data_IF_305500203448
#
_entry.id   IF_305500203448
#
_cell.length_a   1.000
_cell.length_b   1.000
_cell.length_c   1.000
_cell.angle_alpha   90.00
_cell.angle_beta   90.00
_cell.angle_gamma   90.00
#
_symmetry.space_group_name_H-M   'P 1'
#
loop_
_entity.id
_entity.type
_entity.pdbx_description
1 polymer ?
#
# COMPACT_ATOMS: atom_id res chain seq x y z
N UNK A 1 4.46 -23.14 0.40
CA UNK A 1 3.31 -21.74 0.06
C UNK A 1 2.40 -21.85 -0.53
N UNK A 2 3.09 -22.69 -2.10
CA UNK A 2 1.58 -22.45 -3.07
C UNK A 2 0.64 -23.28 -2.95
N UNK A 3 0.88 -24.57 -1.98
CA UNK A 3 -0.52 -25.28 -1.57
C UNK A 3 -1.24 -24.51 -0.20
N UNK A 4 -0.41 -23.53 0.01
CA UNK A 4 -1.13 -23.23 1.53
C UNK A 4 -2.91 -22.64 1.41
N UNK A 5 -3.42 -22.11 0.21
CA UNK A 5 -4.44 -22.07 -0.29
C UNK A 5 -5.46 -22.84 -0.66
N UNK A 6 -4.78 -23.91 -0.79
CA UNK A 6 -5.98 -25.16 -0.80
C UNK A 6 -6.00 -25.94 -0.16
N UNK A 7 -4.86 -26.10 0.96
CA UNK A 7 -4.83 -26.57 2.30
C UNK A 7 -6.20 -25.88 3.37
N UNK A 8 -6.30 -24.44 2.87
CA UNK A 8 -6.79 -23.84 3.65
C UNK A 8 -8.43 -23.35 3.09
N UNK A 9 -8.35 -24.02 2.23
CA UNK A 9 -9.74 -23.50 1.42
C UNK A 9 -9.89 -21.96 1.02
N UNK A 10 -8.93 -21.11 0.51
CA UNK A 10 -9.01 -19.82 0.49
C UNK A 10 -8.32 -19.59 -0.83
N UNK A 11 -9.34 -18.51 -1.59
CA UNK A 11 -8.76 -17.50 -2.50
C UNK A 11 -7.02 -17.14 -2.20
N UNK A 12 -6.59 -17.01 -3.01
CA UNK A 12 -5.46 -16.02 -2.60
C UNK A 12 -5.95 -14.60 -3.35
N UNK A 13 -5.84 -13.60 -2.93
CA UNK A 13 -6.18 -12.03 -3.18
C UNK A 13 -4.75 -11.20 -4.00
N UNK A 14 -3.35 -11.70 -2.71
CA UNK A 14 -2.68 -10.60 -2.96
C UNK A 14 -1.04 -11.63 -3.23
N UNK A 15 -0.18 -11.95 -3.77
CA UNK A 15 1.30 -12.16 -3.76
C UNK A 15 2.24 -10.88 -3.49
N UNK A 16 2.61 -10.76 -2.50
CA UNK A 16 4.32 -9.42 -2.85
C UNK A 16 5.57 -10.62 -2.67
N UNK A 17 6.01 -10.58 -3.56
CA UNK A 17 7.21 -11.25 -4.03
C UNK A 17 8.46 -9.99 -3.68
N UNK A 18 9.08 -10.27 -2.62
CA UNK A 18 10.91 -9.92 -2.59
C UNK A 18 11.51 -10.96 -3.23
N UNK A 19 12.09 -9.77 -4.04
CA UNK A 19 13.61 -11.01 -5.09
C UNK A 19 14.99 -10.03 -4.32
N UNK A 20 15.78 -11.22 -4.57
CA UNK A 20 17.05 -10.66 -4.62
C UNK A 20 17.54 -10.10 -5.44
N UNK A 21 17.40 -10.68 -6.77
CA UNK A 21 17.49 -10.28 -8.30
C UNK A 21 16.53 -10.66 -9.06
N UNK A 22 15.66 -9.16 -9.34
CA UNK A 22 14.90 -9.29 -10.21
C UNK A 22 14.84 -9.36 -11.58
N UNK A 23 15.64 -9.14 -11.82
CA UNK A 23 16.62 -9.10 -13.50
C UNK A 23 16.20 -10.81 -13.92
N UNK A 24 16.99 -11.33 -13.04
CA UNK A 24 17.13 -12.82 -13.06
C UNK A 24 16.00 -13.98 -12.32
N UNK A 25 15.62 -13.28 -11.99
CA UNK A 25 14.48 -14.38 -11.23
C UNK A 25 12.83 -13.87 -12.05
N UNK A 26 12.60 -12.48 -12.13
CA UNK A 26 11.50 -12.23 -12.45
C UNK A 26 10.70 -12.91 -13.99
N UNK A 27 11.61 -13.16 -14.89
CA UNK A 27 11.46 -14.13 -16.46
C UNK A 27 11.47 -15.38 -15.65
N UNK A 28 11.49 -15.90 -14.59
CA UNK A 28 11.46 -17.71 -14.54
C UNK A 28 9.86 -17.17 -13.12
N UNK A 29 9.27 -16.63 -13.12
CA UNK A 29 8.09 -16.26 -12.39
C UNK A 29 6.85 -16.59 -13.31
N UNK A 30 5.68 -17.30 -13.25
CA UNK A 30 4.89 -17.05 -14.22
C UNK A 30 3.98 -16.35 -13.83
N UNK A 31 3.14 -16.15 -14.75
CA UNK A 31 2.24 -14.78 -14.77
C UNK A 31 1.24 -15.18 -13.93
N UNK A 32 0.28 -14.44 -13.41
CA UNK A 32 -0.54 -14.60 -12.66
C UNK A 32 -1.81 -13.60 -13.08
N UNK A 33 -2.70 -14.34 -13.57
CA UNK A 33 -3.94 -12.68 -13.59
C UNK A 33 -5.66 -13.22 -12.74
N UNK A 34 -5.03 -14.61 -11.87
CA UNK A 34 -6.08 -14.66 -10.66
C UNK A 34 -5.91 -13.65 -9.11
N UNK A 35 -5.13 -13.42 -8.87
CA UNK A 35 -4.32 -12.60 -7.61
C UNK A 35 -3.59 -11.15 -8.06
N UNK A 36 -3.62 -10.46 -7.27
CA UNK A 36 -3.19 -9.15 -7.01
C UNK A 36 -1.59 -9.00 -6.92
N UNK A 37 -0.55 -8.48 -7.63
CA UNK A 37 0.75 -9.35 -7.79
C UNK A 37 1.80 -8.19 -7.59
N UNK A 38 2.42 -7.68 -6.56
CA UNK A 38 3.87 -6.77 -6.26
C UNK A 38 4.72 -7.50 -6.59
N UNK A 39 5.83 -7.20 -7.58
CA UNK A 39 7.32 -7.64 -7.28
C UNK A 39 8.56 -6.50 -6.65
N UNK A 40 8.94 -7.03 -6.15
CA UNK A 40 10.05 -5.85 -5.26
C UNK A 40 11.63 -6.29 -5.22
N UNK A 41 12.22 -5.79 -5.58
CA UNK A 41 13.57 -6.21 -5.50
C UNK A 41 14.10 -5.58 -4.42
N UNK A 42 14.15 -6.73 -2.99
CA UNK A 42 14.54 -6.58 -2.11
C UNK A 42 15.05 -7.72 -1.25
N UNK A 43 16.21 -8.09 -1.14
CA UNK A 43 16.66 -9.55 -0.71
C UNK A 43 16.24 -9.44 0.72
N UNK A 44 16.24 -11.14 0.91
CA UNK A 44 15.25 -11.42 2.45
C UNK A 44 16.96 -11.96 3.38
N UNK A 45 16.84 -10.98 4.53
CA UNK A 45 17.43 -10.79 5.00
C UNK A 45 18.21 -12.52 5.71
N UNK A 46 17.33 -13.20 5.97
CA UNK A 46 17.95 -14.47 5.80
C UNK A 46 18.72 -15.05 5.08
N UNK A 47 18.71 -14.65 3.73
CA UNK A 47 20.26 -15.07 2.75
C UNK A 47 19.41 -15.90 2.11
N UNK A 48 18.00 -16.44 1.85
CA UNK A 48 16.79 -16.67 1.04
C UNK A 48 16.54 -16.07 -0.33
N UNK A 49 16.35 -16.08 -1.51
CA UNK A 49 16.46 -15.71 -3.13
C UNK A 49 15.14 -15.37 -3.04
N UNK A 50 14.25 -15.68 -2.24
CA UNK A 50 12.53 -15.16 -2.87
C UNK A 50 11.97 -15.17 -1.33
N UNK A 51 11.47 -14.04 -0.97
CA UNK A 51 10.55 -14.04 -0.04
C UNK A 51 8.88 -13.60 -0.80
N UNK A 52 7.84 -14.28 0.35
CA UNK A 52 6.35 -14.19 -0.28
C UNK A 52 5.72 -13.68 0.81
N UNK A 53 5.18 -13.08 0.37
CA UNK A 53 3.82 -12.53 1.77
C UNK A 53 2.65 -13.18 0.60
N UNK A 54 1.54 -13.38 1.53
CA UNK A 54 0.46 -14.05 0.91
C UNK A 54 -0.85 -13.73 1.72
N UNK A 55 -1.61 -12.72 0.89
CA UNK A 55 -3.04 -12.19 1.61
C UNK A 55 -4.06 -13.22 1.25
N UNK A 56 -4.92 -14.18 1.95
CA UNK A 56 -5.97 -15.15 1.49
C UNK A 56 -7.03 -15.04 2.14
N UNK A 57 -8.30 -15.21 1.34
CA UNK A 57 -9.57 -14.72 1.73
C UNK A 57 -10.37 -15.81 1.45
N UNK A 58 -11.30 -16.48 3.11
CA UNK A 58 -12.08 -17.12 2.43
C UNK A 58 -13.74 -16.37 2.28
N UNK A 59 -14.40 -18.03 1.69
CA UNK A 59 -15.87 -18.00 1.32
C UNK A 59 -16.24 -16.05 0.45
N UNK A 60 -15.15 -15.70 -0.21
CA UNK A 60 -15.40 -14.93 -1.08
C UNK A 60 -15.41 -15.28 -2.23
N UNK A 61 -16.13 -14.31 -3.40
CA UNK A 61 -16.59 -14.63 -4.78
C UNK A 61 -14.76 -13.68 -5.05
N UNK A 62 -14.47 -14.00 -5.94
CA UNK A 62 -13.04 -13.38 -6.39
C UNK A 62 -13.18 -13.68 -7.64
N UNK A 63 -12.68 -12.35 -8.62
CA UNK A 63 -12.81 -12.23 -9.84
C UNK A 63 -11.83 -10.49 -10.36
N UNK A 64 -10.91 -10.86 -11.50
CA UNK A 64 -9.85 -10.08 -12.25
C UNK A 64 -11.13 -9.06 -12.93
N UNK A 65 -10.95 -7.68 -12.73
CA UNK A 65 -12.17 -6.88 -13.10
C UNK A 65 -11.07 -6.08 -14.15
N UNK A 66 -10.69 -6.06 -15.04
CA UNK A 66 -9.20 -5.21 -15.63
C UNK A 66 -8.09 -4.43 -14.55
N UNK A 67 -8.07 -5.85 -14.56
CA UNK A 67 -6.75 -5.99 -13.40
C UNK A 67 -6.64 -5.26 -11.94
N UNK A 68 -8.13 -4.93 -11.79
CA UNK A 68 -8.26 -4.89 -10.01
C UNK A 68 -8.85 -6.81 -9.76
N UNK A 69 -8.12 -7.19 -8.70
CA UNK A 69 -8.95 -8.13 -8.03
C UNK A 69 -10.02 -7.62 -6.97
N UNK A 70 -11.36 -8.07 -7.43
CA UNK A 70 -11.98 -8.01 -6.57
C UNK A 70 -12.80 -9.02 -5.72
N UNK A 71 -12.59 -8.88 -4.56
CA UNK A 71 -13.12 -10.08 -3.43
C UNK A 71 -14.52 -9.62 -2.54
N UNK A 72 -15.58 -9.97 -3.19
CA UNK A 72 -17.19 -9.62 -2.81
C UNK A 72 -17.46 -10.71 -1.63
N UNK A 73 -17.94 -10.17 -0.56
CA UNK A 73 -18.31 -10.67 0.39
C UNK A 73 -19.23 -10.00 1.42
N UNK A 74 -20.50 -10.49 1.98
CA UNK A 74 -21.55 -9.88 2.80
C UNK A 74 -21.90 -8.33 2.28
N UNK A 75 -22.14 -7.91 1.17
CA UNK A 75 -21.92 -6.99 0.59
C UNK A 75 -21.04 -5.97 0.34
N UNK A 76 -19.48 -6.39 1.22
CA UNK A 76 -18.52 -5.73 0.69
C UNK A 76 -17.95 -5.99 -0.42
N UNK A 77 -16.91 -5.28 -1.63
CA UNK A 77 -16.07 -5.14 -2.58
C UNK A 77 -14.99 -4.45 -1.76
N UNK A 78 -13.69 -5.66 -1.78
CA UNK A 78 -12.87 -5.27 -1.69
C UNK A 78 -12.00 -5.19 -2.93
N UNK A 79 -11.08 -4.66 -3.15
CA UNK A 79 -10.65 -3.74 -4.22
C UNK A 79 -9.27 -3.51 -4.24
N UNK A 80 -8.54 -4.91 -4.73
CA UNK A 80 -7.17 -4.86 -4.78
C UNK A 80 -6.29 -4.72 -6.17
N UNK A 81 -5.04 -3.63 -6.48
CA UNK A 81 -4.54 -3.01 -7.28
C UNK A 81 -2.81 -2.91 -7.09
N UNK A 82 -2.38 -4.06 -7.49
CA UNK A 82 -0.57 -3.90 -6.77
C UNK A 82 0.30 -4.01 -8.08
N UNK A 83 1.29 -3.51 -7.61
CA UNK A 83 2.36 -3.44 -8.97
C UNK A 83 2.39 -2.58 -9.87
N UNK A 84 1.31 -1.13 -9.69
CA UNK A 84 1.35 -0.62 -10.83
C UNK A 84 2.77 0.47 -10.50
N UNK A 85 3.27 0.85 -12.15
CA UNK A 85 4.28 1.68 -12.17
C UNK A 85 4.14 2.17 -13.52
N UNK A 86 5.27 3.26 -13.75
CA UNK A 86 5.30 4.08 -14.93
C UNK A 86 6.83 3.90 -15.29
N UNK A 87 7.34 4.38 -16.34
CA UNK A 87 8.38 4.60 -17.30
C UNK A 87 9.15 5.77 -17.70
N UNK A 88 8.47 6.85 -17.69
CA UNK A 88 8.61 7.84 -17.90
C UNK A 88 8.84 8.69 -16.86
N UNK A 89 9.56 9.50 -16.65
CA UNK A 89 9.57 10.99 -16.42
C UNK A 89 10.79 10.69 -14.73
N UNK A 90 9.97 11.60 -13.81
CA UNK A 90 11.00 11.71 -12.54
C UNK A 90 10.02 10.68 -11.22
N UNK A 91 10.14 10.70 -10.27
CA UNK A 91 9.42 10.25 -9.14
C UNK A 91 7.70 11.12 -9.09
N UNK A 92 8.01 12.44 -9.26
CA UNK A 92 6.97 13.17 -9.02
C UNK A 92 5.73 12.81 -9.96
N UNK A 93 6.30 13.16 -11.87
CA UNK A 93 5.28 12.88 -12.81
C UNK A 93 4.72 11.08 -12.87
N UNK A 94 5.86 10.27 -11.85
CA UNK A 94 5.05 9.32 -12.02
C UNK A 94 3.94 8.68 -11.00
N UNK A 95 4.56 9.25 -9.64
CA UNK A 95 3.42 9.25 -8.87
C UNK A 95 1.99 9.87 -8.81
N UNK A 96 2.27 11.04 -9.58
CA UNK A 96 0.92 11.63 -10.13
C UNK A 96 0.01 10.92 -11.06
N UNK A 97 1.06 10.23 -12.26
CA UNK A 97 0.26 9.70 -13.00
C UNK A 97 -0.42 8.05 -12.47
N UNK A 98 0.29 8.03 -11.48
CA UNK A 98 -0.09 6.22 -11.16
C UNK A 98 -1.30 6.85 -10.07
N UNK A 99 -1.18 7.82 -9.64
CA UNK A 99 -2.46 8.18 -8.55
C UNK A 99 -4.20 8.55 -9.52
N UNK A 100 -3.52 9.24 -10.82
CA UNK A 100 -4.46 9.56 -11.59
C UNK A 100 -5.15 8.62 -12.23
N UNK A 101 -4.49 7.52 -12.85
CA UNK A 101 -5.01 6.43 -13.63
C UNK A 101 -5.61 5.58 -12.32
N UNK A 102 -5.51 5.16 -10.90
CA UNK A 102 -5.53 4.73 -10.27
C UNK A 102 -7.46 5.58 -9.37
N UNK A 103 -7.46 6.74 -9.60
CA UNK A 103 -8.60 7.22 -9.97
C UNK A 103 -9.67 6.93 -10.67
N UNK A 104 -9.28 6.98 -11.92
CA UNK A 104 -9.92 6.16 -12.99
C UNK A 104 -10.71 5.12 -13.01
N UNK A 105 -9.51 4.07 -12.42
CA UNK A 105 -9.76 2.67 -11.85
C UNK A 105 -11.37 2.73 -11.27
N UNK A 106 -11.37 3.72 -10.21
CA UNK A 106 -11.81 3.43 -8.90
C UNK A 106 -13.44 4.28 -9.35
N UNK A 107 -13.24 5.32 -10.00
CA UNK A 107 -14.23 5.85 -11.02
C UNK A 107 -15.11 4.56 -11.76
N UNK A 108 -14.61 3.39 -12.25
CA UNK A 108 -15.09 2.24 -13.30
C UNK A 108 -15.80 1.34 -11.75
N UNK A 109 -15.95 1.68 -10.34
CA UNK A 109 -16.49 0.84 -9.69
C UNK A 109 -17.20 1.74 -8.73
N UNK A 110 -17.44 3.54 -9.06
CA UNK A 110 -18.26 3.72 -8.55
C UNK A 110 -17.40 4.21 -6.92
N UNK A 111 -16.34 4.10 -7.22
CA UNK A 111 -15.76 4.51 -5.73
C UNK A 111 -14.78 6.07 -5.93
N UNK A 112 -14.08 6.55 -5.05
CA UNK A 112 -13.33 7.84 -4.82
C UNK A 112 -11.67 7.61 -4.09
N UNK A 113 -11.22 8.68 -4.53
CA UNK A 113 -9.72 7.99 -3.84
C UNK A 113 -10.30 8.38 -2.09
N UNK A 114 -10.82 9.85 -2.26
CA UNK A 114 -10.96 10.30 -1.17
C UNK A 114 -12.09 9.27 0.01
N UNK A 115 -13.49 8.69 -0.47
CA UNK A 115 -13.79 7.88 0.38
C UNK A 115 -13.61 6.43 0.41
N UNK A 116 -12.99 5.60 -0.46
CA UNK A 116 -13.17 4.41 -0.71
C UNK A 116 -11.41 3.79 -0.93
N UNK A 117 -10.66 4.34 -0.96
CA UNK A 117 -9.14 3.94 -0.95
C UNK A 117 -8.90 4.12 0.57
N UNK A 118 -8.44 2.93 1.38
CA UNK A 118 -8.14 2.53 2.58
C UNK A 118 -6.96 2.57 2.89
N UNK A 119 -5.80 1.76 1.85
CA UNK A 119 -4.33 1.60 2.16
C UNK A 119 -3.71 1.79 1.02
N UNK A 120 -2.97 2.36 0.97
CA UNK A 120 -1.98 2.79 -0.37
C UNK A 120 -0.40 2.23 0.32
N UNK A 121 0.46 1.87 -0.97
CA UNK A 121 2.36 1.30 -0.59
C UNK A 121 3.07 1.89 -1.86
N UNK A 122 3.78 2.80 -1.31
CA UNK A 122 5.12 3.01 -2.33
C UNK A 122 5.92 2.76 -2.07
N UNK A 123 6.45 1.72 -2.79
CA UNK A 123 7.93 1.57 -3.29
C UNK A 123 8.68 1.84 -3.88
N UNK A 124 9.48 2.97 -3.39
CA UNK A 124 10.61 4.31 -3.83
C UNK A 124 11.89 3.48 -4.24
N UNK A 125 12.54 3.68 -5.34
CA UNK A 125 13.79 2.99 -5.79
C UNK A 125 14.96 3.07 -5.24
N UNK A 126 15.08 4.81 -4.58
CA UNK A 126 15.60 5.16 -3.82
C UNK A 126 15.21 6.48 -3.22
N UNK A 127 15.16 5.78 -1.46
CA UNK A 127 14.30 7.03 -0.92
C UNK A 127 15.04 8.39 -0.33
N UNK A 128 17.05 8.39 -0.80
CA UNK A 128 17.18 9.64 -0.58
C UNK A 128 17.12 10.80 -1.52
N UNK A 129 16.92 9.93 -3.21
CA UNK A 129 16.86 10.87 -4.47
C UNK A 129 15.45 10.90 -4.46
N UNK A 130 14.45 9.94 -4.45
CA UNK A 130 13.10 9.71 -4.89
C UNK A 130 11.69 9.95 -4.20
N UNK A 131 12.18 9.67 -2.67
CA UNK A 131 11.47 10.02 -1.93
C UNK A 131 10.73 11.45 -2.02
N UNK A 132 11.40 12.70 -2.24
CA UNK A 132 10.62 13.89 -2.19
C UNK A 132 9.83 14.15 -3.40
N UNK A 133 10.01 13.80 -4.47
CA UNK A 133 9.21 13.63 -5.48
C UNK A 133 8.02 13.28 -5.43
N UNK A 134 7.69 11.73 -4.59
CA UNK A 134 7.05 11.00 -4.74
C UNK A 134 6.02 11.71 -3.43
N UNK A 135 6.48 12.39 -2.34
CA UNK A 135 5.94 12.79 -1.36
C UNK A 135 4.86 14.35 -1.63
N UNK A 136 5.89 15.26 -2.81
CA UNK A 136 5.01 16.03 -3.57
C UNK A 136 3.96 16.37 -3.99
N UNK A 137 3.92 15.30 -4.75
CA UNK A 137 3.17 14.45 -6.22
C UNK A 137 1.68 14.05 -5.36
N UNK A 138 2.30 13.53 -4.40
CA UNK A 138 1.08 12.69 -3.55
C UNK A 138 0.20 13.64 -2.48
N UNK A 139 1.05 14.54 -2.30
CA UNK A 139 0.15 15.74 -1.76
C UNK A 139 -0.30 16.62 -2.74
N UNK A 140 -0.23 16.95 -3.50
CA UNK A 140 -0.47 18.25 -4.69
C UNK A 140 -2.14 17.12 -4.95
N UNK A 141 -1.63 16.09 -5.04
CA UNK A 141 -3.17 15.05 -5.43
C UNK A 141 -4.17 14.79 -4.47
N UNK A 142 -3.40 14.33 -3.15
CA UNK A 142 -4.48 14.10 -2.21
C UNK A 142 -5.18 15.85 -1.80
N UNK A 143 -4.62 17.09 -2.22
CA UNK A 143 -5.68 18.27 -1.81
C UNK A 143 -6.32 18.09 -2.68
N UNK A 144 -6.41 18.02 -4.90
CA UNK A 144 -7.06 18.04 -5.02
C UNK A 144 -8.50 17.35 -5.32
N UNK A 145 -8.15 16.04 -4.52
CA UNK A 145 -9.21 14.91 -4.26
C UNK A 145 -10.07 15.48 -2.83
N UNK A 146 -9.26 16.37 -2.15
CA UNK A 146 -10.71 16.70 -0.73
C UNK A 146 -9.76 15.86 0.15
N UNK A 147 -8.66 15.33 0.27
CA UNK A 147 -7.98 14.59 1.62
C UNK A 147 -6.59 15.92 2.36
N UNK A 148 -7.22 16.31 2.92
CA UNK A 148 -6.67 17.62 4.16
C UNK A 148 -6.61 17.30 5.12
N UNK A 149 -5.84 18.12 5.93
CA UNK A 149 -5.73 17.93 7.05
C UNK A 149 -7.10 18.17 8.30
N UNK A 150 -7.74 19.06 7.44
CA UNK A 150 -9.39 19.55 8.07
C UNK A 150 -10.32 18.04 7.84
N UNK A 151 -10.14 17.08 6.62
CA UNK A 151 -10.84 16.05 6.24
C UNK A 151 -10.20 14.95 6.85
N UNK A 152 -9.15 14.41 6.21
CA UNK A 152 -8.32 12.78 6.67
C UNK A 152 -7.34 12.77 5.47
N UNK A 153 -6.75 11.47 6.08
CA UNK A 153 -5.67 11.51 4.50
C UNK A 153 -5.72 9.92 4.46
N UNK A 154 -5.26 9.05 3.90
CA UNK A 154 -4.93 7.86 3.51
C UNK A 154 -4.13 6.86 4.22
N UNK A 155 -4.15 5.93 5.05
CA UNK A 155 -3.47 4.66 5.71
C UNK A 155 -2.39 4.61 4.51
N UNK A 156 -0.95 4.65 4.71
CA UNK A 156 -0.07 4.55 3.39
C UNK A 156 1.37 4.50 4.29
N UNK A 157 2.14 3.85 3.45
CA UNK A 157 3.48 3.67 3.66
C UNK A 157 4.26 4.12 2.44
N UNK A 158 5.44 4.73 2.79
CA UNK A 158 6.70 5.02 1.65
C UNK A 158 8.03 4.26 2.29
N UNK A 159 8.46 3.70 1.49
CA UNK A 159 9.09 2.59 1.87
C UNK A 159 10.36 2.20 1.00
N UNK A 160 11.44 2.41 0.95
CA UNK A 160 12.65 2.03 -0.10
C UNK A 160 12.46 0.73 -0.83
N UNK A 161 12.71 -0.07 -1.63
CA UNK A 161 12.35 -0.96 -2.53
C UNK A 161 12.72 -0.93 -3.74
N UNK A 162 13.11 -1.52 -4.90
CA UNK A 162 13.48 -1.30 -5.90
C UNK A 162 12.07 -1.93 -6.70
N UNK A 163 11.21 -1.59 -7.63
CA UNK A 163 10.10 -2.14 -8.04
C UNK A 163 11.27 -3.07 -9.50
N UNK A 164 10.41 -3.86 -9.92
CA UNK A 164 11.60 -5.02 -10.83
C UNK A 164 11.62 -4.48 -11.97
N UNK A 165 10.66 -3.40 -12.44
CA UNK A 165 10.86 -2.64 -13.94
C UNK A 165 11.93 -1.72 -13.26
N UNK A 166 12.91 -2.08 -14.24
CA UNK A 166 13.99 -1.00 -13.73
C UNK A 166 14.31 0.42 -13.94
N UNK A 167 13.18 0.88 -14.76
CA UNK A 167 12.68 2.02 -15.57
C UNK A 167 12.08 2.87 -14.22
N UNK A 168 11.04 2.29 -13.56
CA UNK A 168 10.83 2.72 -12.65
C UNK A 168 11.15 2.70 -11.17
N UNK A 169 10.49 3.83 -10.92
CA UNK A 169 10.99 4.80 -9.69
C UNK A 169 10.10 4.80 -8.50
N UNK A 170 9.31 4.40 -8.51
CA UNK A 170 8.12 4.63 -8.14
C UNK A 170 6.64 3.28 -8.49
N UNK A 171 6.47 2.23 -7.55
CA UNK A 171 5.68 1.34 -7.25
C UNK A 171 4.72 1.59 -6.86
N UNK A 172 3.18 1.38 -7.07
CA UNK A 172 2.37 1.75 -5.92
C UNK A 172 1.33 0.29 -6.34
N UNK A 173 0.76 0.27 -4.87
CA UNK A 173 -0.09 -0.66 -4.37
C UNK A 173 -1.29 -0.25 -3.98
N UNK A 174 -2.40 -0.29 -4.26
CA UNK A 174 -3.31 -0.25 -3.14
C UNK A 174 -4.85 -1.19 -2.92
N UNK A 175 -5.49 -0.50 -1.60
CA UNK A 175 -6.56 -1.26 -1.49
C UNK A 175 -7.75 -0.17 -1.35
N UNK A 176 -8.63 -0.63 -1.42
CA UNK A 176 -10.20 0.14 -1.73
C UNK A 176 -10.92 -0.55 -1.27
N UNK A 177 -12.11 -0.30 -0.62
CA UNK A 177 -13.61 -1.08 -0.23
C UNK A 177 -14.38 0.05 -0.81
N UNK A 178 -15.70 -1.04 -1.04
CA UNK A 178 -17.04 -0.44 -1.13
C UNK A 178 -18.35 -1.37 -0.71
N UNK A 179 -19.37 -0.35 -0.19
CA UNK A 179 -20.26 -1.47 0.06
C UNK A 179 -20.50 -1.20 1.90
N UNK A 180 -19.57 -0.25 2.42
CA UNK A 180 -19.52 -0.03 4.25
C UNK A 180 -20.21 1.65 4.01
N UNK A 181 -20.57 1.72 5.49
CA UNK A 181 -21.02 2.87 5.80
C UNK A 181 -20.19 3.63 5.96
N UNK A 182 -20.07 5.10 5.75
CA UNK A 182 -19.00 6.34 6.75
C UNK A 182 -18.53 5.71 8.06
N UNK A 183 -19.99 5.33 9.18
CA UNK A 183 -19.29 5.20 10.58
C UNK A 183 -18.89 3.76 10.67
N UNK A 184 -18.39 2.84 9.48
CA UNK A 184 -17.50 1.79 10.01
C UNK A 184 -16.08 2.34 9.93
N UNK A 185 -15.62 3.71 9.38
CA UNK A 185 -14.49 3.90 9.17
C UNK A 185 -13.88 4.52 10.13
N UNK A 186 -12.96 4.76 10.44
CA UNK A 186 -12.69 5.53 11.47
C UNK A 186 -10.92 5.59 11.64
N UNK A 187 -10.07 6.94 11.56
CA UNK A 187 -8.48 7.28 11.64
C UNK A 187 -8.06 6.88 13.10
N UNK A 188 -6.91 6.23 13.13
CA UNK A 188 -6.23 6.36 13.97
C UNK A 188 -5.51 7.11 14.43
N UNK A 189 -4.92 7.95 15.91
CA UNK A 189 -4.11 8.72 16.18
C UNK A 189 -3.41 8.49 17.28
N UNK A 190 -1.95 8.59 17.74
CA UNK A 190 -1.29 8.65 18.70
C UNK A 190 -0.77 10.08 19.10
N UNK A 191 -1.41 10.85 19.66
CA UNK A 191 -1.08 12.01 19.70
C UNK A 191 0.03 12.05 21.08
N UNK A 192 -0.03 10.89 22.37
CA UNK A 192 1.20 11.23 23.29
C UNK A 192 2.34 10.46 22.73
N UNK A 193 2.30 10.02 21.31
CA UNK A 193 3.51 8.67 21.18
C UNK A 193 3.79 9.52 19.42
N UNK A 194 3.14 9.69 18.92
CA UNK A 194 3.58 10.76 17.49
C UNK A 194 2.81 11.72 17.23
N UNK A 195 3.74 12.87 16.27
CA UNK A 195 2.64 14.17 15.75
C UNK A 195 1.82 13.44 14.53
N UNK A 196 0.89 14.49 14.49
CA UNK A 196 0.61 14.81 13.22
C UNK A 196 1.23 14.62 11.88
N UNK A 197 0.99 13.73 11.05
CA UNK A 197 1.70 13.69 9.83
C UNK A 197 2.05 15.01 9.24
N UNK A 198 0.91 15.83 8.97
CA UNK A 198 1.19 17.18 8.53
C UNK A 198 1.95 18.30 8.26
N UNK A 199 2.30 18.04 10.32
CA UNK A 199 3.34 19.42 10.90
C UNK A 199 4.70 18.81 10.22
N UNK A 200 5.02 17.99 9.58
CA UNK A 200 6.75 17.43 9.25
C UNK A 200 6.20 17.08 7.43
N UNK A 201 4.82 17.72 6.56
CA UNK A 201 5.06 17.63 5.64
C UNK A 201 4.93 16.67 4.76
N UNK A 202 4.11 15.44 5.34
CA UNK A 202 3.47 14.42 4.58
C UNK A 202 2.27 13.94 4.63
N UNK A 203 1.65 13.87 3.98
CA UNK A 203 0.24 13.38 3.63
C UNK A 203 -0.33 12.09 3.83
N UNK A 204 -0.17 11.55 5.27
CA UNK A 204 -1.00 9.58 5.64
C UNK A 204 -1.61 9.94 6.87
N UNK A 205 -2.46 9.16 6.94
CA UNK A 205 -3.56 8.94 8.66
C UNK A 205 -1.97 7.56 9.08
N UNK A 206 -2.13 7.69 10.85
CA UNK A 206 -1.58 6.85 11.14
C UNK A 206 -2.05 5.40 11.13
N UNK A 207 -3.04 4.94 10.95
CA UNK A 207 -3.29 4.25 10.88
C UNK A 207 -4.99 4.14 10.17
N UNK A 208 -6.04 3.39 9.98
CA UNK A 208 -7.04 3.73 9.61
C UNK A 208 -8.03 1.92 10.00
N UNK A 209 -9.43 2.03 10.64
CA UNK A 209 -9.77 1.01 10.96
C UNK A 209 -11.33 0.50 9.93
N UNK A 210 -11.74 -0.43 9.48
CA UNK A 210 -12.57 -0.65 9.03
C UNK A 210 -13.28 -1.61 9.98
N UNK A 211 -14.74 -1.26 10.44
CA UNK A 211 -15.41 -2.53 11.17
C UNK A 211 -16.38 -2.31 10.59
N UNK A 212 -16.24 -4.40 10.63
CA UNK A 212 -17.25 -5.25 10.23
C UNK A 212 -18.30 -5.67 11.37
N UNK A 213 -19.56 -6.40 11.37
CA UNK A 213 -20.05 -6.41 12.07
C UNK A 213 -19.12 -7.30 13.26
N UNK A 214 -18.41 -8.61 12.93
CA UNK A 214 -17.95 -9.46 13.90
C UNK A 214 -16.46 -9.41 13.77
N UNK A 215 -15.89 -8.25 13.60
CA UNK A 215 -14.51 -7.96 13.05
C UNK A 215 -13.78 -6.66 12.62
N UNK A 216 -12.95 -6.17 12.90
CA UNK A 216 -12.19 -5.09 12.65
C UNK A 216 -10.97 -5.18 11.83
N UNK A 217 -10.98 -4.53 10.74
CA UNK A 217 -9.36 -4.35 10.34
C UNK A 217 -8.77 -3.19 10.30
N UNK A 218 -7.73 -3.86 10.93
CA UNK A 218 -6.28 -2.75 11.42
C UNK A 218 -5.79 -2.27 10.43
N UNK A 219 -5.66 -1.13 9.16
CA UNK A 219 -4.32 -0.47 8.77
C UNK A 219 -3.00 0.06 8.90
N UNK A 220 -2.17 -0.27 9.51
CA UNK A 220 -1.19 0.96 9.85
C UNK A 220 0.06 1.31 8.93
N UNK A 221 -0.06 2.52 9.02
CA UNK A 221 1.04 3.05 7.88
C UNK A 221 2.24 3.03 8.55
N UNK A 222 3.36 2.66 7.50
CA UNK A 222 4.74 2.70 8.36
C UNK A 222 4.97 4.02 8.90
N UNK A 223 5.85 3.98 9.71
CA UNK A 223 6.03 4.84 10.67
C UNK A 223 7.60 5.02 11.57
N UNK A 224 8.62 5.79 11.39
CA UNK A 224 9.69 5.85 11.83
C UNK A 224 9.79 5.62 13.16
N UNK A 225 10.91 5.53 14.18
CA UNK A 225 10.92 5.82 15.48
C UNK A 225 11.09 7.61 15.96
N UNK A 226 9.92 7.73 15.97
CA UNK A 226 9.82 9.18 16.38
C UNK A 226 9.24 9.92 17.67
N UNK A 227 9.28 10.61 18.33
CA UNK A 227 8.20 11.31 19.82
C UNK A 227 7.01 12.21 19.05
N UNK A 228 5.88 12.30 19.99
CA UNK A 228 5.12 13.78 19.61
C UNK A 228 5.49 15.13 19.44
N UNK A 229 6.54 14.98 19.48
CA UNK A 229 7.59 16.51 18.91
C UNK A 229 8.00 16.32 17.50
N UNK A 230 8.21 15.02 16.70
CA UNK A 230 8.50 14.73 15.24
C UNK A 230 10.00 14.41 15.63
N UNK A 231 10.64 14.32 17.21
CA UNK A 231 12.13 13.78 16.95
C UNK A 231 12.57 12.75 16.74
N UNK A 232 13.90 12.00 16.68
CA UNK A 232 14.20 10.68 15.99
C UNK A 232 14.36 10.18 17.54
N UNK A 233 14.10 9.33 17.87
CA UNK A 233 14.30 8.86 19.18
C UNK A 233 15.60 7.57 18.84
N UNK A 234 15.87 6.95 20.03
CA UNK A 234 17.06 5.66 20.18
C UNK A 234 18.03 5.92 18.46
N UNK A 235 18.13 7.18 18.58
CA UNK A 235 19.72 6.79 17.56
C UNK A 235 20.36 6.26 17.51
N UNK A 236 21.05 5.24 16.48
CA UNK A 236 22.35 4.31 16.58
C UNK A 236 21.66 2.85 16.97
N UNK A 237 20.45 2.88 17.33
CA UNK A 237 20.10 1.63 18.61
C UNK A 237 18.41 1.03 17.41
N UNK A 238 18.92 -0.13 16.46
CA UNK A 238 18.06 -0.45 15.60
C UNK A 238 17.21 -1.17 16.61
N UNK A 239 17.24 -1.56 17.27
CA UNK A 239 16.39 -2.61 18.06
C UNK A 239 15.49 -2.02 19.11
N UNK A 240 15.68 -0.85 19.68
CA UNK A 240 14.77 0.24 20.35
C UNK A 240 14.07 1.14 19.24
N UNK A 241 14.41 1.17 18.48
CA UNK A 241 13.84 1.70 17.30
C UNK A 241 12.74 1.16 16.53
N UNK A 242 12.75 -0.51 16.53
CA UNK A 242 12.12 -1.19 16.10
C UNK A 242 11.01 -1.12 16.85
N UNK A 243 11.63 -1.46 18.58
CA UNK A 243 10.05 -1.78 19.73
C UNK A 243 9.53 -0.33 19.59
N UNK A 244 10.14 0.73 19.22
CA UNK A 244 8.96 1.66 19.63
C UNK A 244 7.22 1.95 18.44
#
# INVERSE_FOLDING_TARGET
>A
LLRLPQVMGADVILKRYFLSDSTNQQPLMKQEADCSVSVIQQPPLDGSKVAVWLYLQKGSKVANVNGVIVAEHNGYRHLWKMGMHEHKGDSAWQTESLLISYEETLQSFNATLADNCIRTWFFVRDVDTQYAGMVKARKENFAEQGLTERTHYISSTGIGGLPADTRALVQMGTYALTGFEPSQQRYLYAPTHLNPTYEYGVTFERGTVMEYGDRAHVFLSGTASINNKGEVVHVGNIVKQTER
#
